data_IF_399998203652
#
_entry.id   IF_399998203652
#
_cell.length_a   1.000
_cell.length_b   1.000
_cell.length_c   1.000
_cell.angle_alpha   90.00
_cell.angle_beta   90.00
_cell.angle_gamma   90.00
#
_symmetry.space_group_name_H-M   'P 1'
#
loop_
_entity.id
_entity.type
_entity.pdbx_description
1 polymer ?
#
# COMPACT_ATOMS: atom_id res chain seq x y z
N UNK A 1 -27.63 -0.33 9.56
CA UNK A 1 -27.12 0.76 8.25
C UNK A 1 -27.19 2.12 9.11
N UNK A 2 -26.00 2.53 9.01
CA UNK A 2 -25.23 4.22 9.43
C UNK A 2 -26.16 4.66 8.07
N UNK A 3 -26.22 5.71 8.93
CA UNK A 3 -26.38 6.90 7.74
C UNK A 3 -25.25 7.59 7.18
N UNK A 4 -25.23 7.73 6.16
CA UNK A 4 -23.72 7.73 5.81
C UNK A 4 -24.11 9.75 5.86
N UNK A 5 -23.84 10.12 6.52
CA UNK A 5 -23.72 11.53 6.70
C UNK A 5 -22.73 12.13 6.09
N UNK A 6 -22.32 12.12 4.57
CA UNK A 6 -21.32 12.82 3.69
C UNK A 6 -21.99 14.56 4.32
N UNK A 7 -20.92 15.02 4.66
CA UNK A 7 -20.62 16.13 5.26
C UNK A 7 -21.37 16.95 3.80
N UNK A 8 -22.40 17.74 4.17
CA UNK A 8 -22.44 18.93 2.92
C UNK A 8 -20.97 19.27 1.73
N UNK A 9 -20.25 19.82 2.44
CA UNK A 9 -18.76 20.16 1.32
C UNK A 9 -18.33 18.67 0.44
N UNK A 10 -17.98 17.39 0.91
CA UNK A 10 -17.54 16.50 0.03
C UNK A 10 -18.96 16.20 -0.78
N UNK A 11 -19.97 16.23 -1.06
CA UNK A 11 -20.99 15.76 -1.69
C UNK A 11 -21.09 17.00 -3.23
N UNK A 12 -20.40 18.70 -2.79
CA UNK A 12 -20.24 19.58 -3.78
C UNK A 12 -19.18 19.24 -4.61
N UNK A 13 -17.65 18.33 -3.85
CA UNK A 13 -16.68 18.18 -4.56
C UNK A 13 -16.51 16.98 -5.50
N UNK A 14 -17.64 15.88 -5.25
CA UNK A 14 -17.58 15.19 -6.50
C UNK A 14 -18.12 15.43 -7.81
N UNK A 15 -18.66 16.35 -7.66
CA UNK A 15 -19.33 17.14 -8.79
C UNK A 15 -18.12 17.61 -9.39
N UNK A 16 -16.72 17.96 -8.82
CA UNK A 16 -15.78 18.88 -9.53
C UNK A 16 -14.65 18.06 -10.11
N UNK A 17 -14.48 18.11 -11.49
CA UNK A 17 -13.53 17.28 -11.76
C UNK A 17 -12.05 18.02 -11.60
N UNK A 18 -11.87 18.65 -10.90
CA UNK A 18 -10.41 19.78 -10.26
C UNK A 18 -10.46 19.60 -8.92
N UNK A 19 -9.37 19.31 -7.99
CA UNK A 19 -9.45 19.50 -6.52
C UNK A 19 -7.95 20.63 -6.75
N UNK A 20 -8.91 21.38 -5.82
CA UNK A 20 -7.76 22.45 -5.06
C UNK A 20 -6.77 22.79 -4.31
N UNK A 21 -6.04 23.37 -3.66
CA UNK A 21 -5.31 23.40 -2.19
C UNK A 21 -6.17 24.03 -1.46
N UNK A 22 -7.85 24.99 -2.16
CA UNK A 22 -8.28 25.66 -1.10
C UNK A 22 -9.81 24.49 -0.36
N UNK A 23 -10.20 23.61 -1.68
CA UNK A 23 -10.83 22.52 -1.36
C UNK A 23 -9.96 21.24 -0.15
N UNK A 24 -8.81 21.10 -0.56
CA UNK A 24 -7.90 20.29 0.47
C UNK A 24 -8.10 21.09 1.42
N UNK A 25 -7.37 22.44 1.87
CA UNK A 25 -7.62 23.19 3.06
C UNK A 25 -9.13 22.93 4.34
N UNK A 26 -9.97 23.11 3.35
CA UNK A 26 -11.35 22.60 3.70
C UNK A 26 -11.90 21.50 4.40
N UNK A 27 -11.24 20.57 3.71
CA UNK A 27 -11.66 19.23 3.81
C UNK A 27 -10.79 18.78 4.78
N UNK A 28 -9.78 19.10 5.03
CA UNK A 28 -8.83 18.77 6.11
C UNK A 28 -9.33 19.87 7.51
N UNK A 29 -10.21 20.75 7.59
CA UNK A 29 -10.93 21.07 8.47
C UNK A 29 -12.51 20.13 9.34
N UNK A 30 -12.57 19.85 8.02
CA UNK A 30 -13.89 18.98 8.35
C UNK A 30 -13.65 17.42 8.61
N UNK A 31 -12.60 16.55 8.02
CA UNK A 31 -12.73 15.82 8.33
C UNK A 31 -11.74 14.99 9.79
N UNK A 32 -10.71 16.10 9.85
CA UNK A 32 -10.45 16.50 11.14
C UNK A 32 -11.08 16.88 12.45
N UNK A 33 -11.99 17.37 12.22
CA UNK A 33 -12.76 18.85 12.95
C UNK A 33 -13.25 17.59 14.54
N UNK A 34 -13.75 16.64 14.14
CA UNK A 34 -13.90 15.54 15.97
C UNK A 34 -12.95 14.82 16.23
N UNK A 35 -11.50 14.52 15.32
CA UNK A 35 -10.22 14.37 15.86
C UNK A 35 -10.61 12.76 15.18
N UNK A 36 -11.75 12.29 14.53
CA UNK A 36 -11.54 11.02 13.82
C UNK A 36 -11.95 10.99 12.55
N UNK A 37 -11.19 10.34 11.66
CA UNK A 37 -12.06 10.04 10.44
C UNK A 37 -12.68 9.11 10.53
N UNK A 38 -14.06 8.91 10.11
CA UNK A 38 -14.70 7.90 10.10
C UNK A 38 -14.73 7.16 8.76
N UNK A 39 -15.01 5.82 8.53
CA UNK A 39 -15.21 4.78 7.25
C UNK A 39 -15.93 5.68 6.22
N UNK A 40 -17.07 6.60 6.55
CA UNK A 40 -17.51 6.92 5.61
C UNK A 40 -17.11 8.29 5.10
N UNK A 41 -16.34 9.29 5.76
CA UNK A 41 -15.21 10.25 5.63
C UNK A 41 -14.16 9.40 4.43
N UNK A 42 -13.51 8.10 5.09
CA UNK A 42 -12.24 7.84 4.29
C UNK A 42 -13.53 7.19 2.30
N UNK A 43 -13.98 6.55 2.80
CA UNK A 43 -15.21 6.32 1.87
C UNK A 43 -15.33 7.07 0.41
N UNK A 44 -15.88 8.52 1.10
CA UNK A 44 -15.92 9.68 0.15
C UNK A 44 -14.53 10.22 -0.14
N UNK A 45 -13.48 10.54 0.57
CA UNK A 45 -12.27 10.66 0.11
C UNK A 45 -11.49 9.61 -1.06
N UNK A 46 -11.94 8.17 -0.88
CA UNK A 46 -11.52 7.68 -2.42
C UNK A 46 -12.90 8.16 -3.50
N UNK A 47 -13.95 8.03 -3.32
CA UNK A 47 -14.81 8.61 -4.08
C UNK A 47 -14.08 10.25 -5.24
N UNK A 48 -13.46 10.88 -4.39
CA UNK A 48 -13.26 11.99 -4.77
C UNK A 48 -11.77 11.50 -5.48
N UNK A 49 -11.23 10.90 -5.18
CA UNK A 49 -9.83 10.45 -5.69
C UNK A 49 -9.98 9.87 -7.07
N UNK A 50 -11.04 9.32 -6.85
CA UNK A 50 -11.28 8.15 -8.11
C UNK A 50 -12.32 9.04 -9.35
N UNK A 51 -12.69 10.23 -9.43
CA UNK A 51 -13.61 11.25 -10.19
C UNK A 51 -12.71 12.56 -10.00
N UNK A 52 -12.09 12.67 -9.80
CA UNK A 52 -11.19 13.68 -10.24
C UNK A 52 -10.21 13.70 -10.77
N UNK A 53 -9.83 14.18 -11.92
CA UNK A 53 -8.99 14.24 -12.84
C UNK A 53 -7.61 15.37 -12.94
N UNK A 54 -7.59 16.40 -11.98
CA UNK A 54 -6.72 17.34 -12.04
C UNK A 54 -6.85 17.42 -9.94
N UNK A 55 -5.21 17.24 -9.84
CA UNK A 55 -5.42 17.11 -8.20
C UNK A 55 -4.27 18.12 -8.25
N UNK A 56 -4.07 18.84 -6.98
CA UNK A 56 -3.30 19.71 -6.46
C UNK A 56 -2.32 18.32 -6.00
N UNK A 57 -0.67 19.31 -5.86
CA UNK A 57 -0.10 18.60 -5.14
C UNK A 57 -0.07 18.40 -3.55
N UNK A 58 -1.17 18.93 -2.92
CA UNK A 58 -1.37 18.52 -1.54
C UNK A 58 -2.35 17.59 -1.41
N UNK A 59 -2.94 17.08 -2.83
CA UNK A 59 -4.47 15.79 -2.26
C UNK A 59 -4.10 14.76 -1.91
N UNK A 60 -2.40 14.21 -2.65
CA UNK A 60 -1.71 13.13 -2.10
C UNK A 60 -1.43 12.96 -0.57
N UNK A 61 -0.50 13.54 -0.28
CA UNK A 61 -0.54 13.77 1.49
C UNK A 61 -1.53 13.36 2.46
N UNK A 62 -2.71 14.67 2.15
CA UNK A 62 -3.60 14.79 2.95
C UNK A 62 -4.89 13.34 2.71
N UNK A 63 -5.04 12.79 1.59
CA UNK A 63 -5.68 11.58 1.12
C UNK A 63 -4.76 10.45 1.99
N UNK A 64 -3.52 9.88 1.60
CA UNK A 64 -3.02 9.37 2.40
C UNK A 64 -3.16 9.15 3.93
N UNK A 65 -2.80 10.57 4.46
CA UNK A 65 -2.67 10.83 5.79
C UNK A 65 -3.67 10.43 6.50
N UNK A 66 -5.15 11.08 5.53
CA UNK A 66 -6.73 11.12 6.18
C UNK A 66 -7.35 9.90 6.77
N UNK A 67 -6.40 8.49 5.39
CA UNK A 67 -6.92 7.35 5.26
C UNK A 67 -6.20 6.34 6.05
N UNK A 68 -4.96 6.57 6.68
CA UNK A 68 -4.06 5.79 7.27
C UNK A 68 -4.75 6.13 8.71
N UNK A 69 -5.18 7.39 9.40
CA UNK A 69 -5.33 7.53 10.17
C UNK A 69 -6.89 6.45 10.79
N UNK A 70 -8.19 6.66 10.15
CA UNK A 70 -8.88 5.37 10.10
C UNK A 70 -8.65 4.17 10.31
N UNK A 71 -7.67 3.77 9.22
CA UNK A 71 -7.12 2.12 8.98
C UNK A 71 -6.43 1.82 10.20
N UNK A 72 -5.68 2.66 10.66
CA UNK A 72 -4.20 2.27 11.71
C UNK A 72 -4.59 2.95 13.59
N UNK A 73 -5.10 3.88 13.26
CA UNK A 73 -5.32 5.15 14.64
C UNK A 73 -6.83 4.83 15.32
N UNK A 74 -7.68 4.67 14.55
CA UNK A 74 -8.81 3.98 15.17
C UNK A 74 -9.44 2.82 15.58
N UNK A 75 -8.69 1.48 14.81
CA UNK A 75 -8.60 0.15 15.61
C UNK A 75 -7.79 0.07 16.55
N UNK A 76 -8.61 -1.02 17.70
CA UNK A 76 -8.09 -1.17 18.69
C UNK A 76 -7.43 -2.81 18.83
N UNK A 77 -6.23 -3.41 19.02
CA UNK A 77 -4.96 -1.74 19.78
C UNK A 77 -4.21 -1.03 18.66
N UNK A 78 -4.38 0.05 19.07
CA UNK A 78 -3.79 1.28 17.83
C UNK A 78 -2.56 0.70 16.99
N UNK A 79 -2.28 0.92 16.14
CA UNK A 79 -1.63 0.71 15.20
C UNK A 79 -1.73 -1.01 14.61
N UNK A 80 -2.90 -1.90 14.88
CA UNK A 80 -3.27 -3.02 14.29
C UNK A 80 -4.45 -2.82 12.89
N UNK A 81 -4.08 -3.86 12.22
CA UNK A 81 -4.80 -3.44 10.86
C UNK A 81 -5.44 -4.52 11.32
N UNK A 82 -6.87 -4.77 11.78
CA UNK A 82 -7.96 -6.17 11.13
C UNK A 82 -7.90 -6.79 10.01
N UNK A 83 -8.22 -8.01 9.81
CA UNK A 83 -8.70 -8.65 8.76
C UNK A 83 -9.74 -7.49 7.77
N UNK A 84 -10.63 -7.70 8.28
CA UNK A 84 -12.10 -6.37 8.06
C UNK A 84 -11.28 -5.77 7.37
N UNK A 85 -10.25 -4.32 8.12
CA UNK A 85 -10.11 -3.07 7.41
C UNK A 85 -8.53 -3.89 6.18
N UNK A 86 -8.04 -4.98 6.59
CA UNK A 86 -7.27 -5.09 5.55
C UNK A 86 -8.36 -5.35 3.79
N UNK A 87 -8.98 -6.34 4.09
CA UNK A 87 -10.34 -6.80 3.01
C UNK A 87 -10.63 -5.49 2.50
N UNK A 88 -11.26 -4.45 3.22
CA UNK A 88 -11.95 -3.58 3.15
C UNK A 88 -10.99 -2.37 2.08
N UNK A 89 -10.03 -2.12 2.55
CA UNK A 89 -9.03 -1.45 2.11
C UNK A 89 -8.13 -1.93 0.51
N UNK A 90 -8.35 -3.08 0.43
CA UNK A 90 -8.14 -4.19 -0.67
C UNK A 90 -9.01 -3.83 -1.81
N UNK A 91 -10.39 -3.75 -1.19
CA UNK A 91 -11.55 -4.00 -2.20
C UNK A 91 -11.72 -2.62 -2.75
N UNK A 92 -11.31 -1.87 -2.06
CA UNK A 92 -11.47 -0.29 -2.13
C UNK A 92 -10.48 0.12 -3.19
N UNK A 93 -9.32 -0.12 -3.18
CA UNK A 93 -8.15 0.37 -3.99
C UNK A 93 -7.71 -0.76 -5.37
N UNK A 94 -8.29 -1.72 -5.13
CA UNK A 94 -8.62 -3.22 -6.07
C UNK A 94 -9.54 -2.82 -6.65
N UNK A 95 -9.42 -2.39 -8.38
CA UNK A 95 -10.28 -3.11 -9.58
C UNK A 95 -9.61 -3.71 -10.52
N UNK A 96 -10.81 -5.31 -10.52
CA UNK A 96 -9.94 -6.55 -11.08
C UNK A 96 -8.78 -7.05 -10.61
N UNK A 97 -8.41 -6.70 -9.48
CA UNK A 97 -7.19 -7.09 -8.99
C UNK A 97 -6.21 -6.38 -9.13
N UNK A 98 -6.23 -4.94 -9.11
CA UNK A 98 -4.96 -3.84 -9.71
C UNK A 98 -5.44 -3.09 -8.85
N UNK A 99 -4.37 -1.89 -8.48
CA UNK A 99 -4.70 -0.77 -7.75
C UNK A 99 -4.44 0.29 -9.15
N UNK A 100 -5.61 1.79 -9.09
CA UNK A 100 -6.18 2.38 -10.46
C UNK A 100 -4.80 3.60 -10.12
N UNK A 101 -4.16 4.19 -9.51
CA UNK A 101 -3.47 5.12 -9.08
C UNK A 101 -2.35 4.69 -8.47
N UNK A 102 -1.44 5.82 -8.72
CA UNK A 102 -0.39 6.06 -7.70
C UNK A 102 -0.49 6.50 -6.38
N UNK A 103 -1.36 7.26 -6.22
CA UNK A 103 -1.96 7.89 -4.81
C UNK A 103 -2.40 6.73 -4.21
N UNK A 104 -3.36 5.61 -4.41
CA UNK A 104 -3.72 4.56 -3.98
C UNK A 104 -2.83 3.19 -3.49
N UNK A 105 -1.65 3.31 -4.59
CA UNK A 105 -0.29 2.64 -4.57
C UNK A 105 0.54 3.30 -2.76
N UNK A 106 0.29 4.30 -3.22
CA UNK A 106 1.01 5.29 -1.92
C UNK A 106 0.68 5.22 -0.72
N UNK A 107 -1.01 4.80 -1.11
CA UNK A 107 -1.45 4.48 0.59
C UNK A 107 -1.47 3.58 1.29
N UNK A 108 -1.44 2.67 0.12
CA UNK A 108 -1.41 0.95 0.21
C UNK A 108 0.38 0.41 1.36
N UNK A 109 0.99 1.74 0.46
CA UNK A 109 2.92 1.12 1.05
C UNK A 109 2.69 1.56 2.34
N UNK A 110 2.00 3.12 2.56
CA UNK A 110 2.30 4.00 3.66
C UNK A 110 1.74 3.49 4.72
N UNK A 111 0.28 2.38 4.72
CA UNK A 111 -0.38 1.68 5.65
C UNK A 111 0.28 1.08 5.90
N UNK A 112 0.84 -0.18 5.46
CA UNK A 112 1.84 -1.25 5.64
C UNK A 112 3.02 -0.54 7.02
N UNK A 113 3.44 0.85 6.21
CA UNK A 113 4.71 1.29 7.31
C UNK A 113 4.67 1.92 8.57
N UNK A 114 3.27 2.28 8.71
CA UNK A 114 2.81 2.81 9.87
C UNK A 114 2.29 1.93 10.91
N UNK A 115 1.71 0.80 10.31
CA UNK A 115 0.82 -0.23 11.04
C UNK A 115 1.84 -1.17 12.06
N UNK A 116 1.85 -1.21 13.16
CA UNK A 116 2.51 -1.90 14.30
C UNK A 116 2.15 -3.44 13.85
N UNK A 117 1.23 -3.63 13.10
CA UNK A 117 0.87 -5.31 12.90
C UNK A 117 -0.40 -5.13 11.79
N UNK A 118 -0.15 -6.36 10.62
CA UNK A 118 -0.92 -6.48 9.66
C UNK A 118 -1.37 -7.50 9.15
N UNK A 119 -2.63 -7.71 8.38
CA UNK A 119 -2.69 -9.19 8.00
C UNK A 119 -1.85 -9.65 6.43
N UNK A 120 -0.98 -10.76 7.09
CA UNK A 120 -0.48 -10.87 5.47
C UNK A 120 -0.41 -10.60 4.26
N UNK A 121 -1.94 -10.77 4.03
CA UNK A 121 -2.32 -10.79 2.97
C UNK A 121 -2.10 -9.35 2.15
N UNK A 122 -2.15 -8.71 3.11
CA UNK A 122 -2.06 -6.99 2.53
C UNK A 122 -0.91 -6.69 2.17
N UNK A 123 0.19 -7.37 2.80
CA UNK A 123 1.05 -6.75 2.41
C UNK A 123 2.31 -7.60 0.91
N UNK A 124 1.21 -9.50 0.89
CA UNK A 124 1.41 -10.16 -0.16
C UNK A 124 0.82 -9.18 -1.54
N UNK A 125 -0.47 -8.77 -1.54
CA UNK A 125 -1.19 -8.03 -2.16
C UNK A 125 -0.58 -6.87 -2.50
N UNK A 126 0.56 -5.88 -2.04
CA UNK A 126 1.00 -4.75 -2.51
C UNK A 126 2.10 -5.32 -3.10
N UNK A 127 2.92 -6.27 -2.99
CA UNK A 127 3.87 -7.05 -3.58
C UNK A 127 3.42 -7.25 -4.88
N UNK A 128 2.12 -7.71 -4.84
CA UNK A 128 1.59 -8.41 -6.23
C UNK A 128 1.56 -7.12 -7.43
N UNK A 129 1.29 -5.83 -6.67
CA UNK A 129 1.36 -4.77 -7.56
C UNK A 129 2.48 -4.41 -8.14
N UNK A 130 3.58 -4.66 -7.57
CA UNK A 130 4.98 -4.66 -8.22
C UNK A 130 5.34 -5.93 -9.01
N UNK A 131 4.81 -6.74 -8.95
CA UNK A 131 4.67 -8.26 -9.58
C UNK A 131 4.10 -7.47 -11.14
N UNK A 132 2.95 -7.24 -10.58
CA UNK A 132 1.96 -6.82 -12.42
C UNK A 132 2.89 -5.88 -13.05
N UNK A 133 3.40 -4.68 -12.48
CA UNK A 133 4.14 -3.80 -13.21
C UNK A 133 5.61 -4.29 -13.67
N UNK A 134 6.26 -5.18 -13.08
CA UNK A 134 7.78 -5.81 -13.38
C UNK A 134 7.53 -6.90 -14.16
N UNK A 135 6.65 -8.18 -14.38
CA UNK A 135 6.20 -8.71 -15.11
C UNK A 135 5.53 -8.72 -16.21
N UNK A 136 4.41 -8.10 -15.84
CA UNK A 136 3.46 -7.85 -17.18
C UNK A 136 3.35 -6.32 -17.89
N UNK A 137 3.53 -5.26 -17.29
CA UNK A 137 3.68 -3.91 -17.33
C UNK A 137 2.34 -3.31 -17.09
N UNK A 138 1.93 -3.90 -16.38
CA UNK A 138 1.12 -3.29 -15.78
C UNK A 138 0.57 -2.09 -14.93
N UNK A 139 -0.44 -1.34 -14.46
CA UNK A 139 -0.65 -0.81 -13.10
C UNK A 139 -0.15 0.69 -13.14
N UNK A 140 0.25 1.01 -11.85
CA UNK A 140 0.09 2.70 -11.42
C UNK A 140 1.56 2.58 -11.67
N UNK A 141 2.37 2.20 -11.39
CA UNK A 141 3.77 2.14 -11.61
C UNK A 141 4.48 2.63 -13.25
N UNK A 142 3.63 1.92 -14.03
CA UNK A 142 3.43 2.51 -15.12
C UNK A 142 3.75 3.86 -15.78
N UNK A 143 2.65 4.85 -15.20
CA UNK A 143 1.99 5.76 -15.45
C UNK A 143 2.94 6.80 -14.89
N UNK A 144 4.15 7.14 -16.34
CA UNK A 144 4.73 8.47 -16.27
C UNK A 144 6.43 8.03 -15.41
N UNK A 145 6.64 6.70 -16.13
CA UNK A 145 8.41 5.94 -15.38
C UNK A 145 8.89 5.93 -16.51
N UNK A 146 9.85 5.50 -16.32
CA UNK A 146 11.61 4.86 -16.88
C UNK A 146 11.17 3.07 -17.09
N UNK A 147 10.05 2.26 -16.28
CA UNK A 147 9.71 1.07 -16.28
C UNK A 147 9.69 0.21 -17.13
N UNK A 148 10.43 -1.07 -17.21
CA UNK A 148 10.77 -1.38 -18.55
C UNK A 148 10.47 -2.64 -17.65
N UNK A 149 9.09 -3.69 -18.78
CA UNK A 149 8.82 -4.70 -18.31
C UNK A 149 9.79 -5.99 -18.59
N UNK A 150 9.72 -7.34 -17.76
CA UNK A 150 10.87 -7.96 -17.51
C UNK A 150 12.00 -7.70 -17.31
N UNK A 151 12.25 -6.56 -16.31
CA UNK A 151 13.59 -6.11 -15.71
C UNK A 151 12.67 -5.07 -14.41
N UNK A 152 14.07 -5.59 -13.41
CA UNK A 152 13.54 -4.97 -12.19
C UNK A 152 14.99 -4.14 -12.19
N UNK A 153 14.49 -2.41 -12.10
CA UNK A 153 15.39 -1.68 -11.49
C UNK A 153 15.46 -1.65 -10.14
N UNK A 154 16.23 -0.60 -9.70
CA UNK A 154 16.58 0.35 -8.05
C UNK A 154 15.30 0.67 -7.95
N UNK A 155 14.55 1.22 -8.29
CA UNK A 155 12.90 1.61 -8.08
C UNK A 155 12.37 0.69 -7.42
N UNK A 156 12.06 -0.29 -8.22
CA UNK A 156 11.15 -1.55 -7.88
C UNK A 156 11.48 -2.41 -6.76
N UNK A 157 12.93 -2.48 -6.58
CA UNK A 157 13.81 -3.10 -5.56
C UNK A 157 13.38 -2.19 -3.81
N UNK A 158 13.67 -0.74 -4.16
CA UNK A 158 13.46 0.24 -3.36
C UNK A 158 11.71 -0.37 -2.93
N UNK A 159 11.02 -0.16 -3.59
CA UNK A 159 9.45 -0.16 -3.59
C UNK A 159 9.06 -1.46 -2.74
N UNK A 160 10.09 -3.33 -3.32
CA UNK A 160 9.60 -4.04 -2.88
C UNK A 160 10.21 -4.14 -1.41
N UNK A 161 11.41 -3.14 -1.23
CA UNK A 161 11.91 -3.00 0.06
C UNK A 161 11.41 -2.71 1.09
N UNK A 162 10.70 -1.54 0.90
CA UNK A 162 9.59 -0.54 1.42
C UNK A 162 8.25 -1.77 1.99
N UNK A 163 7.76 -2.48 1.58
CA UNK A 163 7.11 -3.30 1.27
C UNK A 163 7.00 -3.96 2.26
N UNK A 164 8.24 -4.57 2.39
CA UNK A 164 8.71 -6.63 2.76
C UNK A 164 9.24 -5.43 4.51
N UNK A 165 9.73 -4.64 4.50
CA UNK A 165 10.48 -4.02 6.03
C UNK A 165 9.72 -3.35 6.69
N UNK A 166 8.41 -3.05 5.84
CA UNK A 166 6.87 -2.35 6.85
C UNK A 166 6.21 -2.85 7.75
N UNK A 167 6.36 -4.43 7.63
CA UNK A 167 5.71 -5.33 8.91
C UNK A 167 6.81 -5.26 10.09
N UNK A 168 6.55 -4.52 10.81
CA UNK A 168 8.22 -3.75 11.82
C UNK A 168 7.46 -3.93 13.27
N UNK A 169 6.07 -4.24 13.76
CA UNK A 169 5.57 -4.13 15.18
C UNK A 169 4.86 -5.42 15.67
N UNK A 170 5.37 -5.37 16.79
CA UNK A 170 4.61 -6.38 18.03
C UNK A 170 4.84 -8.25 17.62
N UNK A 171 4.74 -8.24 16.25
CA UNK A 171 4.63 -9.89 16.61
C UNK A 171 5.84 -10.55 14.77
N UNK A 172 6.72 -10.03 14.09
CA UNK A 172 7.90 -9.74 13.49
C UNK A 172 7.92 -11.57 12.95
N UNK A 173 7.03 -11.08 12.20
CA UNK A 173 6.68 -12.49 11.39
C UNK A 173 7.18 -12.53 10.30
N UNK A 174 8.02 -14.04 10.33
CA UNK A 174 8.87 -14.16 8.78
C UNK A 174 8.29 -13.62 7.55
N UNK A 175 9.16 -14.37 6.64
CA UNK A 175 8.78 -13.84 5.54
C UNK A 175 7.59 -14.89 5.26
N UNK A 176 6.41 -14.44 4.65
CA UNK A 176 5.01 -15.55 4.80
C UNK A 176 5.39 -16.38 3.35
N UNK A 177 4.73 -17.06 3.46
CA UNK A 177 4.17 -18.14 2.45
C UNK A 177 3.82 -17.10 0.70
N UNK A 178 2.95 -16.87 1.36
CA UNK A 178 2.32 -15.59 0.24
C UNK A 178 3.10 -14.90 -0.38
N UNK A 179 3.64 -14.07 0.12
CA UNK A 179 5.02 -12.91 -0.02
C UNK A 179 6.05 -13.78 -0.32
N UNK A 180 6.77 -14.92 -0.12
CA UNK A 180 7.89 -15.43 -1.14
C UNK A 180 7.37 -16.16 -2.25
N UNK A 181 5.52 -16.88 -2.61
CA UNK A 181 5.69 -16.90 -4.13
C UNK A 181 5.66 -15.50 -4.47
N UNK A 182 5.58 -14.31 -4.28
CA UNK A 182 5.48 -13.78 -5.10
C UNK A 182 6.68 -12.92 -5.81
N UNK A 183 7.76 -13.29 -4.63
CA UNK A 183 8.96 -12.79 -4.74
C UNK A 183 9.63 -14.11 -5.80
N UNK A 184 9.44 -15.45 -5.82
CA UNK A 184 9.67 -16.56 -6.59
C UNK A 184 9.44 -16.25 -8.03
N UNK A 185 8.22 -15.74 -8.13
CA UNK A 185 7.16 -15.69 -9.51
C UNK A 185 8.32 -13.80 -10.19
N UNK A 186 8.32 -13.04 -9.39
CA UNK A 186 9.54 -12.06 -9.55
C UNK A 186 10.53 -12.26 -10.28
N UNK A 187 11.22 -13.04 -9.42
CA UNK A 187 12.70 -13.69 -9.91
C UNK A 187 12.40 -14.85 -11.18
N UNK A 188 11.76 -15.44 -11.07
CA UNK A 188 11.54 -16.89 -12.72
C UNK A 188 11.08 -15.88 -13.54
N UNK A 189 10.70 -15.04 -13.76
CA UNK A 189 10.18 -14.06 -14.94
C UNK A 189 10.98 -13.29 -15.31
N UNK A 190 12.32 -12.61 -14.72
CA UNK A 190 13.05 -11.76 -14.91
C UNK A 190 14.35 -12.66 -14.90
N UNK A 191 14.60 -13.55 -14.23
CA UNK A 191 16.21 -14.59 -14.06
C UNK A 191 17.04 -14.35 -15.61
N UNK A 192 16.52 -13.99 -16.88
CA UNK A 192 17.11 -13.12 -17.99
C UNK A 192 17.74 -11.98 -18.26
N UNK A 193 16.98 -11.18 -17.23
CA UNK A 193 17.10 -9.97 -17.30
C UNK A 193 18.63 -9.40 -16.58
N UNK A 194 19.32 -8.23 -16.98
CA UNK A 194 20.49 -7.39 -16.13
C UNK A 194 19.84 -6.24 -15.00
N UNK A 195 19.01 -7.31 -14.30
CA UNK A 195 18.41 -6.79 -13.44
C UNK A 195 19.14 -5.93 -12.01
N UNK A 196 18.96 -4.97 -11.46
CA UNK A 196 19.85 -4.60 -10.59
C UNK A 196 20.56 -5.33 -9.27
N UNK A 197 21.15 -5.16 -9.39
CA UNK A 197 22.36 -5.95 -8.25
C UNK A 197 21.66 -6.16 -6.85
N UNK A 198 20.87 -5.39 -6.49
CA UNK A 198 20.30 -5.19 -5.17
C UNK A 198 18.70 -5.70 -5.06
N UNK A 199 18.80 -6.31 -6.01
CA UNK A 199 17.54 -7.49 -6.19
C UNK A 199 17.58 -9.01 -5.63
N UNK A 200 19.31 -9.15 -6.16
CA UNK A 200 19.43 -10.74 -5.88
C UNK A 200 19.53 -10.75 -4.52
N UNK A 201 19.93 -9.63 -3.87
CA UNK A 201 20.17 -9.53 -2.21
C UNK A 201 19.00 -9.31 -1.76
N UNK A 202 18.35 -8.77 -1.96
CA UNK A 202 16.89 -8.91 -1.31
C UNK A 202 16.10 -10.19 -1.38
N UNK A 203 16.01 -10.83 -2.50
CA UNK A 203 16.14 -12.01 -2.68
C UNK A 203 16.08 -13.34 -2.18
N UNK A 204 17.15 -13.30 -1.92
CA UNK A 204 18.22 -14.15 -1.06
C UNK A 204 17.69 -14.20 0.38
N UNK A 205 17.74 -13.32 0.93
CA UNK A 205 17.76 -12.64 2.58
C UNK A 205 16.39 -13.10 2.82
N UNK A 206 15.47 -12.85 2.10
CA UNK A 206 13.98 -13.07 2.26
C UNK A 206 13.83 -14.80 1.78
N UNK A 207 13.73 -14.92 0.98
CA UNK A 207 13.97 -16.68 1.03
C UNK A 207 14.22 -17.53 1.48
N UNK A 208 15.60 -16.34 2.33
CA UNK A 208 16.65 -17.32 3.57
C UNK A 208 15.42 -17.45 5.17
N UNK A 209 15.19 -16.05 5.10
CA UNK A 209 14.06 -16.29 6.18
C UNK A 209 13.41 -16.89 5.99
N UNK A 210 12.09 -16.92 5.06
CA UNK A 210 11.12 -17.69 4.99
C UNK A 210 11.52 -19.25 5.52
N UNK A 211 12.58 -20.09 4.70
CA UNK A 211 13.01 -20.95 4.76
C UNK A 211 13.79 -21.58 6.20
N UNK A 212 14.17 -20.34 6.86
CA UNK A 212 14.47 -20.83 8.25
C UNK A 212 13.08 -21.14 9.17
N UNK A 213 12.14 -20.24 8.86
CA UNK A 213 11.17 -20.13 9.32
C UNK A 213 10.12 -21.68 9.05
N UNK A 214 10.07 -21.49 7.93
CA UNK A 214 9.16 -23.40 7.39
C UNK A 214 10.26 -24.93 7.54
N UNK A 215 11.53 -24.38 8.52
CA UNK A 215 12.79 -25.91 8.76
C UNK A 215 11.88 -25.51 10.22
N UNK A 216 11.60 -24.63 10.97
CA UNK A 216 11.42 -24.50 12.18
C UNK A 216 12.29 -24.18 13.21
N UNK A 217 12.95 -23.38 12.83
CA UNK A 217 14.11 -22.71 13.54
C UNK A 217 13.36 -21.13 13.79
N UNK A 218 14.03 -20.28 14.96
CA UNK A 218 13.72 -18.83 14.74
C UNK A 218 14.56 -18.27 14.22
N UNK A 219 13.96 -17.73 12.56
CA UNK A 219 14.67 -16.69 12.18
C UNK A 219 15.19 -15.46 12.70
N UNK A 220 16.33 -14.91 12.22
CA UNK A 220 16.19 -13.52 12.51
C UNK A 220 15.02 -12.60 12.14
N UNK A 221 14.88 -11.46 13.19
CA UNK A 221 13.45 -10.26 12.93
C UNK A 221 13.94 -10.15 11.26
N UNK A 222 12.81 -9.81 10.71
CA UNK A 222 12.58 -9.55 8.99
C UNK A 222 13.45 -8.11 9.16
N UNK A 223 13.88 -7.29 9.84
CA UNK A 223 14.90 -6.06 10.03
C UNK A 223 16.25 -6.48 9.68
N UNK A 224 16.36 -7.52 10.81
CA UNK A 224 17.73 -8.28 11.02
C UNK A 224 18.06 -8.49 9.60
N UNK A 225 16.97 -9.69 9.16
CA UNK A 225 17.45 -10.54 7.83
C UNK A 225 17.37 -9.74 6.48
N UNK A 226 16.57 -8.44 6.38
CA UNK A 226 16.62 -7.88 5.06
C UNK A 226 17.31 -6.63 5.22
N UNK A 227 18.59 -6.25 6.26
CA UNK A 227 19.41 -5.45 6.52
C UNK A 227 20.23 -5.89 5.66
#
# INVERSE_FOLDING_TARGET
MGELIMSGPVAGLTSKNKITAEDVAMLRREVFADGVVSRGEAEALFALDQTARDKCGEWAPFFVEAVTDHIVHQEKPEGYISEENADWLVRTVSRDGMVDSRTELELLVHVLEEAKSSPGQLSAYALEQVAHAVIDGKGPLMIGGELVPGLIARAEVDLLRRILHAFGGDGNIAITKAEAEVLFRINDRTAAADNDPSWNELFVKAIANYVMCSAGYEPPTREAALR
#
